data_IF_810080006996
#
_entry.id   IF_810080006996
#
_cell.length_a   1.000
_cell.length_b   1.000
_cell.length_c   1.000
_cell.angle_alpha   90.00
_cell.angle_beta   90.00
_cell.angle_gamma   90.00
#
_symmetry.space_group_name_H-M   'P 1'
#
loop_
_entity.id
_entity.type
_entity.pdbx_description
1 polymer ?
#
# COMPACT_ATOMS: atom_id res chain seq x y z
N UNK A 1 -21.75 0.53 3.43
CA UNK A 1 -20.81 1.12 3.04
C UNK A 1 -20.06 1.56 3.16
N UNK A 2 -18.58 1.48 2.68
CA UNK A 2 -17.05 1.43 3.76
C UNK A 2 -16.86 2.87 3.76
N UNK A 3 -17.36 3.77 5.13
CA UNK A 3 -16.68 5.07 5.14
C UNK A 3 -15.50 4.79 5.87
N UNK A 4 -14.56 5.56 5.52
CA UNK A 4 -12.91 5.26 6.20
C UNK A 4 -11.94 4.20 6.61
N UNK A 5 -11.58 3.32 5.38
CA UNK A 5 -10.30 2.28 6.03
C UNK A 5 -8.96 3.19 5.85
N UNK A 6 -8.54 3.76 7.31
CA UNK A 6 -7.40 4.02 7.67
C UNK A 6 -6.96 2.38 8.51
N UNK A 7 -6.15 1.66 7.61
CA UNK A 7 -5.39 -0.09 8.22
C UNK A 7 -4.67 0.60 9.48
N UNK A 8 -5.14 0.99 10.96
CA UNK A 8 -4.23 1.14 12.01
C UNK A 8 -4.69 0.19 13.04
N UNK A 9 -3.94 -0.87 13.35
CA UNK A 9 -4.02 -2.48 13.48
C UNK A 9 -4.55 -2.44 15.22
N UNK A 10 -5.31 -3.30 14.78
CA UNK A 10 -5.51 -4.14 15.88
C UNK A 10 -4.59 -5.45 16.35
N UNK A 11 -4.43 -6.05 17.56
CA UNK A 11 -3.14 -6.63 17.87
C UNK A 11 -3.60 -7.82 17.97
N UNK A 12 -3.98 -8.07 16.68
CA UNK A 12 -4.57 -9.27 15.70
C UNK A 12 -4.88 -9.65 14.38
N UNK A 13 -3.85 -10.10 13.62
CA UNK A 13 -3.85 -9.60 12.33
C UNK A 13 -5.16 -9.54 11.32
N UNK A 14 -4.93 -8.23 10.77
CA UNK A 14 -5.72 -8.05 9.30
C UNK A 14 -5.27 -8.97 7.88
N UNK A 15 -6.47 -9.87 8.00
CA UNK A 15 -6.12 -11.08 6.59
C UNK A 15 -7.28 -10.37 5.73
N UNK A 16 -6.93 -9.50 4.50
CA UNK A 16 -8.48 -9.63 4.02
C UNK A 16 -8.23 -10.03 2.60
N UNK A 17 -8.77 -11.11 2.73
CA UNK A 17 -8.85 -12.69 1.12
C UNK A 17 -9.54 -12.24 0.14
N UNK A 18 -9.74 -12.08 -0.97
CA UNK A 18 -10.06 -11.95 -1.80
C UNK A 18 -11.13 -10.20 -1.72
N UNK A 19 -11.10 -9.62 -1.20
CA UNK A 19 -11.21 -7.96 -1.39
C UNK A 19 -9.99 -7.49 -1.63
N UNK A 20 -10.32 -6.57 -2.71
CA UNK A 20 -9.39 -5.70 -2.74
C UNK A 20 -9.45 -4.30 -1.85
N UNK A 21 -8.17 -3.83 -1.49
CA UNK A 21 -8.43 -2.63 -0.52
C UNK A 21 -8.34 -1.19 -2.17
N UNK A 22 -9.02 -0.48 -1.89
CA UNK A 22 -8.95 1.26 -2.23
C UNK A 22 -9.51 2.19 -1.52
N UNK A 23 -8.60 3.24 -1.83
CA UNK A 23 -8.45 4.45 -1.28
C UNK A 23 -8.28 5.38 -1.85
N UNK A 24 -8.95 6.74 -2.07
CA UNK A 24 -8.58 7.97 -2.51
C UNK A 24 -7.28 8.56 -1.68
N UNK A 25 -6.81 8.50 -1.03
CA UNK A 25 -5.35 8.40 -0.14
C UNK A 25 -4.45 7.48 -0.08
N UNK A 26 -3.71 7.52 0.84
CA UNK A 26 -2.39 6.53 1.46
C UNK A 26 -3.23 5.31 1.76
N UNK A 27 -2.90 3.89 1.58
CA UNK A 27 -2.85 2.63 2.30
C UNK A 27 -1.79 2.53 2.95
N UNK A 28 -2.07 2.15 4.44
CA UNK A 28 -0.90 1.68 5.27
C UNK A 28 -1.73 -0.06 6.16
N UNK A 29 -0.91 -0.61 5.99
CA UNK A 29 -1.29 -2.26 6.52
C UNK A 29 -0.59 -2.39 7.67
N UNK A 30 -0.82 -2.75 8.73
CA UNK A 30 0.08 -3.13 9.87
C UNK A 30 0.31 -4.20 9.46
N UNK A 31 0.96 -5.08 8.61
CA UNK A 31 0.60 -6.44 8.96
C UNK A 31 1.15 -7.06 7.36
N UNK A 32 0.47 -7.84 6.70
CA UNK A 32 0.74 -8.44 5.59
C UNK A 32 -0.23 -8.12 4.35
N UNK A 33 0.40 -7.69 3.32
CA UNK A 33 -1.18 -7.14 2.09
C UNK A 33 -0.88 -8.32 1.02
N UNK A 34 -1.90 -9.53 1.35
CA UNK A 34 -1.86 -10.47 0.20
C UNK A 34 -3.22 -10.24 -0.39
N UNK A 35 -3.03 -9.60 -1.58
CA UNK A 35 -4.38 -9.60 -2.78
C UNK A 35 -4.18 -8.09 -3.29
N UNK A 36 -5.04 -7.80 -3.70
CA UNK A 36 -5.35 -6.38 -4.51
C UNK A 36 -5.11 -4.83 -3.54
N UNK A 37 -4.32 -4.19 -4.36
CA UNK A 37 -4.26 -2.78 -3.32
C UNK A 37 -4.54 -1.63 -4.06
N UNK A 38 -5.20 -0.36 -4.28
CA UNK A 38 -5.22 0.93 -4.86
C UNK A 38 -4.97 2.22 -3.92
N UNK A 39 -4.31 2.61 -4.13
CA UNK A 39 -4.58 4.14 -3.51
C UNK A 39 -4.25 4.76 -4.22
N UNK A 40 -4.78 6.00 -4.15
CA UNK A 40 -5.10 7.53 -4.62
C UNK A 40 -6.30 7.41 -6.17
N UNK A 41 -6.92 6.78 -5.20
CA UNK A 41 -8.16 6.27 -6.33
C UNK A 41 -8.75 7.40 -7.33
N UNK A 42 -8.78 8.77 -7.11
CA UNK A 42 -8.99 9.79 -7.46
C UNK A 42 -7.79 10.58 -8.23
N UNK A 43 -7.46 9.74 -8.60
CA UNK A 43 -5.38 9.97 -9.51
C UNK A 43 -4.46 10.60 -8.77
N UNK A 44 -4.41 10.65 -7.49
CA UNK A 44 -3.29 10.98 -6.90
C UNK A 44 -1.72 10.41 -6.73
N UNK A 45 -1.21 10.43 -7.78
CA UNK A 45 0.47 9.74 -8.25
C UNK A 45 1.05 9.82 -7.03
N UNK A 46 0.82 11.17 -5.59
CA UNK A 46 1.48 11.32 -4.77
C UNK A 46 1.44 9.98 -3.22
N UNK A 47 0.41 9.46 -3.89
CA UNK A 47 -0.32 8.38 -2.48
C UNK A 47 0.69 7.07 -2.58
N UNK A 48 0.35 6.31 -1.46
CA UNK A 48 1.25 5.16 -0.95
C UNK A 48 0.87 4.18 -0.36
N UNK A 49 1.49 2.82 -0.54
CA UNK A 49 0.71 1.94 0.17
C UNK A 49 2.46 1.13 0.49
N UNK A 50 2.13 0.90 2.15
CA UNK A 50 3.03 0.89 2.75
C UNK A 50 2.11 -0.28 3.56
N UNK A 51 3.08 -1.51 3.75
CA UNK A 51 2.62 -2.60 4.65
C UNK A 51 3.86 -2.91 5.35
N UNK A 52 4.18 -3.91 6.61
CA UNK A 52 5.24 -4.83 7.09
C UNK A 52 5.69 -6.07 6.21
N UNK A 53 4.90 -6.42 5.59
CA UNK A 53 5.27 -7.38 4.19
C UNK A 53 4.08 -7.11 3.29
N UNK A 54 4.90 -7.01 1.94
CA UNK A 54 4.04 -6.48 0.44
C UNK A 54 4.53 -7.65 -0.02
N UNK A 55 3.13 -8.81 -0.09
CA UNK A 55 2.94 -10.23 -1.28
C UNK A 55 1.58 -9.26 -1.43
N UNK A 56 1.23 -8.33 -2.63
CA UNK A 56 0.30 -8.19 -3.36
C UNK A 56 0.57 -9.09 -4.73
N UNK A 57 -1.27 -9.64 -4.88
CA UNK A 57 -1.42 -9.95 -6.14
C UNK A 57 -1.26 -8.66 -7.50
N UNK A 58 -1.21 -7.53 -6.97
CA UNK A 58 -1.82 -6.26 -7.76
C UNK A 58 -1.60 -5.21 -6.50
N UNK A 59 -0.22 -4.01 -7.26
CA UNK A 59 -0.89 -2.83 -6.53
C UNK A 59 -1.57 -2.27 -7.70
N UNK A 60 -2.14 -1.01 -6.90
CA UNK A 60 -2.65 0.09 -7.95
C UNK A 60 -2.34 1.60 -7.28
N UNK A 61 -1.62 2.79 -7.58
CA UNK A 61 -1.28 4.05 -7.12
C UNK A 61 -2.15 5.21 -8.01
N UNK A 62 -2.60 5.41 -8.21
CA UNK A 62 -3.47 6.82 -9.50
C UNK A 62 -4.01 5.35 -10.30
N UNK A 63 -3.65 5.56 -11.59
CA UNK A 63 -3.96 5.12 -12.87
C UNK A 63 -3.30 3.78 -12.91
N UNK A 64 -1.68 3.72 -12.28
CA UNK A 64 -0.87 2.72 -12.59
C UNK A 64 -1.06 1.69 -11.90
N UNK A 65 -0.48 0.39 -12.49
CA UNK A 65 -0.87 -0.97 -12.30
C UNK A 65 0.81 -1.27 -11.95
N UNK A 66 0.80 -2.23 -10.93
CA UNK A 66 2.21 -3.23 -10.67
C UNK A 66 2.04 -4.27 -10.15
N UNK A 67 2.21 -5.44 -10.33
CA UNK A 67 2.44 -6.92 -10.57
C UNK A 67 3.82 -7.15 -10.20
N UNK A 68 3.39 -7.35 -8.48
CA UNK A 68 5.08 -8.15 -8.09
C UNK A 68 5.78 -9.41 -8.77
N UNK A 69 7.08 -9.65 -8.92
CA UNK A 69 7.42 -10.79 -9.25
C UNK A 69 7.26 -11.79 -8.48
N UNK A 70 7.26 -13.43 -9.73
CA UNK A 70 6.64 -14.58 -9.20
C UNK A 70 7.40 -15.20 -7.61
N UNK A 71 8.67 -14.17 -7.48
CA UNK A 71 9.40 -15.05 -6.20
C UNK A 71 9.42 -13.41 -5.66
N UNK A 72 8.97 -13.52 -4.37
CA UNK A 72 8.94 -12.97 -3.52
C UNK A 72 10.49 -12.31 -2.72
N UNK A 73 11.04 -11.00 -2.21
CA UNK A 73 12.38 -11.16 -1.79
C UNK A 73 12.79 -11.76 -0.59
N UNK A 74 13.24 -12.80 0.14
CA UNK A 74 13.75 -13.74 0.67
C UNK A 74 13.55 -12.95 2.35
N UNK A 75 13.92 -11.24 2.58
CA UNK A 75 13.85 -11.22 4.05
C UNK A 75 12.62 -10.10 4.04
N UNK A 76 12.30 -10.12 5.27
CA UNK A 76 11.00 -9.71 6.16
C UNK A 76 11.42 -8.85 6.46
N UNK A 77 10.34 -7.56 6.07
CA UNK A 77 10.42 -6.19 6.96
C UNK A 77 9.93 -5.23 5.84
N UNK A 78 9.42 -4.18 6.93
CA UNK A 78 8.30 -2.88 6.15
C UNK A 78 8.72 -2.30 4.84
N UNK A 79 7.79 -2.45 4.06
CA UNK A 79 8.59 -1.88 3.15
C UNK A 79 6.83 -0.72 2.04
N UNK A 80 7.31 -0.21 1.39
CA UNK A 80 6.84 1.34 0.86
C UNK A 80 6.54 0.96 -0.49
N UNK A 81 5.06 0.79 -1.46
CA UNK A 81 5.20 1.22 -2.93
C UNK A 81 4.94 2.59 -3.56
N UNK A 82 5.91 3.07 -4.49
CA UNK A 82 5.47 4.54 -4.64
C UNK A 82 5.28 4.50 -6.10
N UNK A 83 5.05 5.50 -6.58
CA UNK A 83 5.49 5.61 -8.16
C UNK A 83 6.99 6.34 -8.13
N UNK A 84 7.39 5.83 -9.17
CA UNK A 84 8.55 6.87 -10.10
C UNK A 84 8.24 7.12 -11.32
N UNK A 85 9.14 7.51 -12.27
CA UNK A 85 9.17 7.64 -14.00
C UNK A 85 9.41 6.00 -14.20
N UNK A 86 9.81 5.60 -13.59
CA UNK A 86 9.64 3.73 -14.40
C UNK A 86 8.37 3.14 -13.79
N UNK A 87 7.49 3.45 -13.00
CA UNK A 87 6.28 3.08 -12.55
C UNK A 87 6.20 2.74 -11.45
N UNK A 88 5.69 1.85 -10.51
CA UNK A 88 5.50 1.15 -9.04
C UNK A 88 6.59 1.16 -8.41
N UNK A 89 7.61 1.04 -7.77
CA UNK A 89 8.52 0.48 -7.39
C UNK A 89 8.54 0.60 -5.52
N UNK A 90 8.95 -0.54 -5.20
CA UNK A 90 9.06 -0.65 -3.99
C UNK A 90 10.19 -0.72 -2.79
N UNK A 91 10.26 0.06 -1.87
CA UNK A 91 11.81 0.21 -1.02
C UNK A 91 11.21 -0.27 0.18
N UNK A 92 12.12 -0.27 1.28
CA UNK A 92 12.56 -0.84 2.68
C UNK A 92 11.75 0.26 2.87
N UNK A 93 10.94 0.78 4.27
CA UNK A 93 10.39 1.76 4.65
C UNK A 93 11.56 2.29 5.82
N UNK A 94 12.23 1.60 5.98
CA UNK A 94 13.26 2.27 7.25
C UNK A 94 14.95 3.19 6.48
N UNK A 95 14.52 3.07 5.07
CA UNK A 95 15.56 3.84 4.03
C UNK A 95 14.34 5.00 3.14
N UNK A 96 12.93 4.82 3.98
CA UNK A 96 12.04 5.90 3.46
C UNK A 96 11.89 6.94 4.15
N UNK A 97 13.06 8.23 3.75
CA UNK A 97 13.21 9.27 4.71
C UNK A 97 11.91 9.98 5.14
N UNK A 98 11.60 10.97 6.10
CA UNK A 98 10.54 11.52 6.42
C UNK A 98 9.85 12.28 6.13
N UNK A 99 9.29 12.55 4.84
CA UNK A 99 8.71 13.92 4.63
C UNK A 99 7.31 13.37 4.18
N UNK A 100 7.25 12.65 4.29
CA UNK A 100 5.19 11.92 4.00
C UNK A 100 4.19 12.06 4.95
N UNK A 101 3.68 13.23 5.00
CA UNK A 101 2.37 13.49 6.21
C UNK A 101 1.13 12.45 5.43
N UNK A 102 0.80 11.79 5.53
CA UNK A 102 -0.54 11.18 5.62
C UNK A 102 -1.35 11.82 5.42
N UNK A 103 -2.14 12.05 4.28
CA UNK A 103 -3.16 13.02 4.24
C UNK A 103 -4.71 12.59 4.92
N UNK A 104 -5.16 13.37 5.98
CA UNK A 104 -6.29 12.88 6.63
C UNK A 104 -7.55 12.92 5.06
N UNK A 105 -8.49 11.97 5.81
CA UNK A 105 -9.58 11.98 4.40
C UNK A 105 -10.25 13.54 4.67
N UNK A 106 -10.18 14.42 3.70
CA UNK A 106 -10.76 15.44 3.68
C UNK A 106 -12.70 15.13 4.40
N UNK A 107 -13.25 15.65 5.25
CA UNK A 107 -14.65 15.01 5.65
C UNK A 107 -15.33 15.50 4.65
#
# INVERSE_FOLDING_TARGET
MVEDFAVVGKPEGLVLVGHGLVAAGDILVWGSLRGVAHAGADGDRNCRIMALRLEPTQLRIAELVARPPATPPGEIGPEVAYITPGGIRIARAYNFSKYHLFKEGKP
#
